data_IF_002607186869
#
_entry.id   IF_002607186869
#
_cell.length_a   1.000
_cell.length_b   1.000
_cell.length_c   1.000
_cell.angle_alpha   90.00
_cell.angle_beta   90.00
_cell.angle_gamma   90.00
#
_symmetry.space_group_name_H-M   'P 1'
#
loop_
_entity.id
_entity.type
_entity.pdbx_description
1 polymer ?
#
# COMPACT_ATOMS: atom_id res chain seq x y z
N UNK A 1 -5.99 22.56 -3.88
CA UNK A 1 -7.12 21.62 -3.24
C UNK A 1 -6.27 20.27 -3.33
N UNK A 2 -6.52 20.13 -5.15
CA UNK A 2 -6.06 19.10 -5.43
C UNK A 2 -5.11 18.31 -5.66
N UNK A 3 -4.00 19.00 -5.31
CA UNK A 3 -2.44 18.47 -5.11
C UNK A 3 -2.40 17.43 -4.22
N UNK A 4 -2.86 17.78 -3.14
CA UNK A 4 -3.10 16.90 -1.81
C UNK A 4 -3.97 15.40 -2.10
N UNK A 5 -5.27 15.87 -2.83
CA UNK A 5 -6.02 14.60 -2.86
C UNK A 5 -4.81 13.50 -4.51
N UNK A 6 -5.01 14.31 -5.38
CA UNK A 6 -3.83 13.14 -5.99
C UNK A 6 -2.82 12.51 -5.32
N UNK A 7 -1.85 13.19 -4.42
CA UNK A 7 -1.04 12.71 -3.45
C UNK A 7 -1.44 11.21 -2.64
N UNK A 8 -2.38 11.72 -2.24
CA UNK A 8 -3.40 10.32 -0.93
C UNK A 8 -3.51 9.61 -2.24
N UNK A 9 -4.36 9.89 -3.23
CA UNK A 9 -4.52 8.82 -4.39
C UNK A 9 -3.33 8.12 -4.59
N UNK A 10 -2.14 8.71 -5.08
CA UNK A 10 -0.98 7.97 -4.99
C UNK A 10 0.02 7.30 -4.33
N UNK A 11 -0.27 7.35 -2.77
CA UNK A 11 -0.04 7.22 -2.16
C UNK A 11 -0.35 5.72 -1.68
N UNK A 12 -1.73 5.84 -1.68
CA UNK A 12 -2.38 4.76 -1.41
C UNK A 12 -2.46 3.58 -2.66
N UNK A 13 -2.67 4.03 -3.60
CA UNK A 13 -2.42 3.26 -4.79
C UNK A 13 -1.26 2.59 -5.47
N UNK A 14 -0.37 3.46 -5.96
CA UNK A 14 1.31 3.41 -6.30
C UNK A 14 2.30 2.82 -4.96
N UNK A 15 1.97 3.93 -3.99
CA UNK A 15 3.51 3.26 -2.50
C UNK A 15 3.18 2.67 -2.36
N UNK A 16 1.99 2.33 -1.79
CA UNK A 16 1.14 1.14 -1.06
C UNK A 16 2.50 -0.49 -2.06
N UNK A 17 2.17 -0.44 -3.14
CA UNK A 17 2.78 -1.22 -3.77
C UNK A 17 4.18 -1.77 -3.79
N UNK A 18 5.08 -0.21 -3.11
CA UNK A 18 6.36 -0.39 -3.06
C UNK A 18 7.03 -0.54 -1.51
N UNK A 19 5.85 -0.14 -0.89
CA UNK A 19 6.60 -0.34 0.38
C UNK A 19 6.68 -1.69 0.70
N UNK A 20 5.14 -2.61 -0.12
CA UNK A 20 4.98 -4.07 -0.19
C UNK A 20 6.01 -4.53 -0.40
N UNK A 21 6.79 -4.11 -1.30
CA UNK A 21 7.98 -5.15 -1.86
C UNK A 21 7.57 -6.24 -3.24
N UNK A 22 6.57 -5.45 -3.90
CA UNK A 22 5.88 -6.35 -4.98
C UNK A 22 4.85 -6.96 -4.70
N UNK A 23 4.49 -7.26 -2.86
CA UNK A 23 3.59 -7.98 -2.13
C UNK A 23 2.69 -7.30 -2.27
N UNK A 24 1.39 -8.27 -3.17
CA UNK A 24 -0.18 -7.55 -2.57
C UNK A 24 -0.40 -7.61 -0.81
N UNK A 25 -1.10 -6.50 -0.98
CA UNK A 25 -1.71 -6.34 0.58
C UNK A 25 -2.26 -7.69 1.96
N UNK A 26 -2.47 -8.52 1.33
CA UNK A 26 -2.47 -9.77 1.80
C UNK A 26 -1.82 -10.60 1.88
N UNK A 27 -0.96 -11.03 0.69
CA UNK A 27 0.43 -11.77 0.72
C UNK A 27 1.35 -10.74 1.77
N UNK A 28 1.60 -9.67 1.87
CA UNK A 28 2.21 -8.69 3.14
C UNK A 28 1.30 -9.06 4.34
N UNK A 29 0.40 -9.08 4.80
CA UNK A 29 -0.54 -9.34 6.38
C UNK A 29 0.35 -10.80 6.55
N UNK A 30 0.16 -11.83 5.23
CA UNK A 30 0.63 -13.41 5.84
C UNK A 30 2.17 -12.89 6.01
N UNK A 31 3.41 -12.23 5.35
CA UNK A 31 4.24 -12.48 5.91
C UNK A 31 4.53 -11.74 7.25
N UNK A 32 3.54 -11.02 7.54
CA UNK A 32 3.84 -9.88 8.81
C UNK A 32 3.34 -10.80 10.23
N UNK A 33 2.44 -12.32 9.82
CA UNK A 33 1.60 -13.10 10.77
C UNK A 33 0.81 -12.51 11.37
N UNK A 34 -0.07 -11.50 10.47
CA UNK A 34 -1.28 -10.70 10.80
C UNK A 34 -2.53 -11.35 10.21
N UNK A 35 -2.54 -12.55 9.59
CA UNK A 35 -3.69 -13.15 9.26
C UNK A 35 -3.72 -14.17 10.55
N UNK A 36 -5.03 -13.68 10.83
CA UNK A 36 -5.44 -14.74 12.13
C UNK A 36 -6.24 -16.45 11.76
#
# INVERSE_FOLDING_TARGET
>A
METLDQYIHWYGTKRRKLTLGGLSPLQYREQLGLLA
#
